data_IF_219760606059
#
_entry.id   IF_219760606059
#
_cell.length_a   1.000
_cell.length_b   1.000
_cell.length_c   1.000
_cell.angle_alpha   90.00
_cell.angle_beta   90.00
_cell.angle_gamma   90.00
#
_symmetry.space_group_name_H-M   'P 1'
#
loop_
_entity.id
_entity.type
_entity.pdbx_description
1 polymer ?
#
# COMPACT_ATOMS: atom_id res chain seq x y z
N UNK A 1 23.03 53.96 42.81
CA UNK A 1 22.96 52.65 42.82
C UNK A 1 22.12 51.97 42.15
N UNK A 2 22.41 50.69 41.72
CA UNK A 2 21.59 49.65 40.41
C UNK A 2 21.27 50.60 39.48
N UNK A 3 21.51 50.68 38.11
CA UNK A 3 22.03 49.95 37.11
C UNK A 3 21.05 48.81 36.91
N UNK A 4 19.80 49.08 35.90
CA UNK A 4 19.30 48.17 35.38
C UNK A 4 19.65 48.41 33.78
N UNK A 5 20.21 47.53 33.41
CA UNK A 5 20.84 47.30 32.14
C UNK A 5 20.22 46.88 31.16
N UNK A 6 19.72 47.41 29.79
CA UNK A 6 18.55 47.15 28.80
C UNK A 6 18.67 46.02 28.10
N UNK A 7 17.65 44.87 27.78
CA UNK A 7 17.87 43.85 27.44
C UNK A 7 17.89 43.98 25.75
N UNK A 8 18.69 43.13 25.54
CA UNK A 8 18.71 43.34 23.80
C UNK A 8 16.74 42.92 22.77
N UNK A 9 16.76 43.64 22.54
CA UNK A 9 15.95 43.29 21.08
C UNK A 9 15.87 42.25 20.77
N UNK A 10 15.37 41.08 20.46
CA UNK A 10 15.42 39.91 19.77
C UNK A 10 14.31 40.49 18.06
N UNK A 11 15.22 40.67 17.10
CA UNK A 11 15.21 40.55 15.98
C UNK A 11 14.54 39.42 15.59
N UNK A 12 13.27 39.03 15.46
CA UNK A 12 12.59 38.07 14.79
C UNK A 12 12.58 37.76 13.42
N UNK A 13 13.48 37.12 13.41
CA UNK A 13 14.45 36.89 11.59
C UNK A 13 12.94 36.08 11.10
N UNK A 14 12.27 36.50 10.19
CA UNK A 14 11.28 36.01 9.65
C UNK A 14 11.69 34.92 8.53
N UNK A 15 12.26 34.02 8.67
CA UNK A 15 12.63 32.67 7.34
C UNK A 15 11.45 32.48 7.31
N UNK A 16 10.70 32.80 6.10
CA UNK A 16 10.09 32.83 5.13
C UNK A 16 10.66 30.99 4.39
N UNK A 17 9.53 30.20 4.62
CA UNK A 17 10.26 28.86 3.98
C UNK A 17 10.03 28.49 2.64
N UNK A 18 11.27 28.01 1.98
CA UNK A 18 11.07 27.96 0.46
C UNK A 18 9.87 27.81 0.01
N UNK A 19 8.98 28.47 -0.63
CA UNK A 19 8.02 27.60 -1.92
C UNK A 19 8.48 26.71 -2.60
N UNK A 20 8.80 25.51 -2.63
CA UNK A 20 8.72 24.02 -3.56
C UNK A 20 7.85 24.64 -4.36
N UNK A 21 8.51 25.35 -5.68
CA UNK A 21 7.75 25.23 -6.69
C UNK A 21 7.72 23.93 -7.07
N UNK A 22 6.31 24.03 -7.28
CA UNK A 22 5.83 22.04 -8.47
C UNK A 22 6.04 22.37 -9.55
N UNK A 23 7.03 21.86 -9.97
CA UNK A 23 7.32 21.78 -10.93
C UNK A 23 6.62 20.49 -11.83
N UNK A 24 5.03 20.82 -12.33
CA UNK A 24 4.18 20.03 -13.20
C UNK A 24 5.10 19.74 -14.30
N UNK A 25 5.82 18.60 -14.53
CA UNK A 25 6.15 18.12 -15.79
C UNK A 25 4.61 17.27 -15.72
N UNK A 26 4.32 17.55 -16.91
CA UNK A 26 3.09 16.97 -17.50
C UNK A 26 3.73 15.37 -17.99
N UNK A 27 2.86 14.34 -16.84
CA UNK A 27 3.24 13.01 -17.33
C UNK A 27 2.58 12.96 -18.80
N UNK A 28 3.65 12.67 -19.96
CA UNK A 28 3.01 12.02 -20.89
C UNK A 28 3.35 10.55 -20.88
N UNK A 29 1.70 10.13 -20.85
CA UNK A 29 1.32 9.05 -21.15
C UNK A 29 2.02 8.85 -22.71
N UNK A 30 2.70 7.80 -22.57
CA UNK A 30 3.27 7.38 -23.76
C UNK A 30 1.87 6.19 -24.46
N UNK A 31 1.47 6.61 -25.27
CA UNK A 31 0.62 6.43 -26.18
C UNK A 31 1.10 4.95 -26.78
N UNK A 32 1.18 4.07 -25.93
CA UNK A 32 1.59 2.16 -26.43
C UNK A 32 1.42 1.51 -25.37
N UNK A 33 1.38 1.44 -24.59
CA UNK A 33 0.84 0.27 -23.56
C UNK A 33 -0.15 0.36 -22.36
N UNK A 34 -0.89 -0.39 -23.28
CA UNK A 34 -2.59 -0.98 -22.84
C UNK A 34 -2.50 -1.91 -21.34
N UNK A 35 -1.45 -1.63 -20.83
CA UNK A 35 -1.29 -2.26 -19.41
C UNK A 35 -2.06 -1.77 -18.23
N UNK A 36 -2.43 -0.67 -18.30
CA UNK A 36 -2.89 0.43 -16.93
C UNK A 36 -4.02 0.34 -16.96
N UNK A 37 -4.61 -0.42 -18.14
CA UNK A 37 -6.41 0.22 -18.27
C UNK A 37 -7.35 -0.09 -17.31
N UNK A 38 -6.91 -2.01 -16.80
CA UNK A 38 -7.45 -2.59 -15.73
C UNK A 38 -7.06 -2.93 -14.71
N UNK A 39 -6.35 -2.44 -14.13
CA UNK A 39 -5.90 -2.65 -12.81
C UNK A 39 -5.98 -2.00 -11.94
N UNK A 40 -7.06 -3.03 -10.60
CA UNK A 40 -8.83 -2.68 -10.02
C UNK A 40 -7.38 -2.67 -8.69
N UNK A 41 -7.91 -1.53 -7.97
CA UNK A 41 -7.23 -0.71 -6.91
C UNK A 41 -6.39 -1.96 -5.89
N UNK A 42 -5.21 -1.80 -5.91
CA UNK A 42 -4.71 -2.42 -4.68
C UNK A 42 -5.14 -2.67 -3.81
N UNK A 43 -5.01 -3.58 -3.06
CA UNK A 43 -5.29 -4.41 -1.99
C UNK A 43 -3.93 -4.51 -0.83
N UNK A 44 -4.17 -3.65 0.39
CA UNK A 44 -3.02 -3.77 1.53
C UNK A 44 -4.05 -4.77 2.50
N UNK A 45 -3.41 -6.02 2.78
CA UNK A 45 -3.47 -6.96 3.91
C UNK A 45 -2.64 -7.04 4.73
N UNK A 46 -3.46 -7.16 6.06
CA UNK A 46 -3.16 -6.99 7.56
C UNK A 46 -3.69 -7.73 7.96
N UNK A 47 -2.54 -9.10 8.29
CA UNK A 47 -2.64 -10.08 9.29
C UNK A 47 -2.90 -9.86 10.76
N UNK A 48 -4.01 -10.32 11.38
CA UNK A 48 -4.05 -10.17 12.81
C UNK A 48 -4.86 -11.50 13.23
N UNK A 49 -4.01 -11.33 14.56
CA UNK A 49 -4.32 -12.33 16.24
C UNK A 49 -5.60 -12.16 16.22
N UNK A 50 -6.18 -11.12 16.00
CA UNK A 50 -8.17 -10.87 16.77
C UNK A 50 -8.24 -10.45 15.40
N UNK A 51 -8.72 -10.66 14.27
CA UNK A 51 -9.16 -9.63 13.34
C UNK A 51 -10.63 -8.79 13.44
N UNK A 52 -10.96 -9.05 14.47
CA UNK A 52 -12.14 -8.04 15.12
C UNK A 52 -11.59 -7.10 16.11
N UNK A 53 -10.58 -7.28 16.32
CA UNK A 53 -9.81 -5.89 17.08
C UNK A 53 -9.60 -4.85 16.53
N UNK A 54 -8.86 -5.88 15.13
CA UNK A 54 -7.96 -4.95 14.03
C UNK A 54 -8.94 -4.33 13.12
N UNK A 55 -9.92 -5.17 12.70
CA UNK A 55 -11.26 -4.14 12.06
C UNK A 55 -11.57 -3.08 12.85
N UNK A 56 -11.74 -3.12 14.44
CA UNK A 56 -12.55 -1.82 14.87
C UNK A 56 -11.13 -0.88 15.16
N UNK A 57 -9.95 -1.44 15.25
CA UNK A 57 -8.50 -0.29 14.93
C UNK A 57 -9.08 0.48 13.71
N UNK A 58 -8.66 -0.17 12.35
CA UNK A 58 -8.70 0.50 11.50
C UNK A 58 -9.88 1.16 11.05
N UNK A 59 -10.94 0.87 11.31
CA UNK A 59 -11.77 1.45 11.00
C UNK A 59 -12.29 3.21 11.71
N UNK A 60 -11.85 2.59 12.95
CA UNK A 60 -11.73 4.03 14.17
C UNK A 60 -10.50 5.02 13.14
N UNK A 61 -9.11 4.78 12.97
CA UNK A 61 -7.95 5.41 12.57
C UNK A 61 -8.71 5.99 11.34
N UNK A 62 -9.27 5.48 9.93
CA UNK A 62 -9.52 5.21 8.40
C UNK A 62 -10.75 6.43 8.74
N UNK A 63 -11.66 6.55 9.67
CA UNK A 63 -12.98 6.87 9.77
C UNK A 63 -14.10 6.24 8.35
N UNK A 64 -13.61 5.05 8.05
CA UNK A 64 -14.26 3.93 7.03
C UNK A 64 -14.76 2.42 7.61
N UNK A 65 -16.31 2.27 7.64
CA UNK A 65 -16.64 1.05 7.90
C UNK A 65 -15.49 -0.30 6.89
N UNK A 66 -14.83 -1.26 7.64
CA UNK A 66 -14.61 -2.45 7.06
C UNK A 66 -15.70 -3.61 6.93
N UNK A 67 -16.33 -4.09 6.00
CA UNK A 67 -17.01 -5.04 5.55
C UNK A 67 -16.72 -6.74 5.33
N UNK A 68 -17.18 -7.55 6.04
CA UNK A 68 -16.83 -9.07 5.43
C UNK A 68 -16.95 -9.23 4.07
N UNK A 69 -15.66 -9.90 3.99
CA UNK A 69 -15.26 -9.70 2.39
C UNK A 69 -16.59 -11.14 1.88
N UNK A 70 -16.97 -10.68 0.49
CA UNK A 70 -18.12 -12.00 -0.03
C UNK A 70 -17.06 -13.05 0.33
N UNK A 71 -17.95 -14.17 0.35
CA UNK A 71 -17.23 -15.85 0.18
C UNK A 71 -16.47 -15.85 -0.57
N UNK A 72 -16.01 -15.69 -1.62
CA UNK A 72 -15.17 -16.10 -2.86
C UNK A 72 -13.66 -15.10 -2.56
N UNK A 73 -13.42 -13.85 -1.76
CA UNK A 73 -12.25 -13.44 -1.30
C UNK A 73 -11.54 -13.95 0.19
N UNK A 74 -12.12 -14.83 0.22
CA UNK A 74 -11.60 -15.44 1.46
C UNK A 74 -12.00 -14.69 2.62
N UNK A 75 -11.71 -15.31 3.99
CA UNK A 75 -12.35 -14.83 4.95
C UNK A 75 -11.84 -13.67 5.95
N UNK A 76 -12.38 -12.49 6.53
CA UNK A 76 -11.39 -11.54 6.63
C UNK A 76 -13.02 -10.50 6.45
N UNK A 77 -12.21 -9.10 6.90
CA UNK A 77 -12.68 -8.03 6.15
C UNK A 77 -12.41 -7.24 5.86
N UNK A 78 -12.97 -6.13 4.63
CA UNK A 78 -12.24 -5.25 3.90
C UNK A 78 -12.84 -3.33 3.37
N UNK A 79 -12.46 -2.87 3.78
CA UNK A 79 -12.77 -1.63 2.96
C UNK A 79 -12.57 -1.29 1.58
N UNK A 80 -13.50 -0.77 0.97
CA UNK A 80 -13.08 -0.47 -0.69
C UNK A 80 -13.19 0.93 -0.27
N UNK A 81 -12.11 1.37 -1.10
CA UNK A 81 -12.21 2.52 -2.26
C UNK A 81 -11.66 2.49 -3.46
N UNK A 82 -11.95 3.48 -4.32
CA UNK A 82 -11.60 3.38 -6.06
C UNK A 82 -9.82 3.55 -6.16
N UNK A 83 -8.93 4.19 -4.76
CA UNK A 83 -7.38 4.21 -5.41
C UNK A 83 -7.51 3.25 -4.76
N UNK A 84 -7.94 2.78 -3.44
CA UNK A 84 -7.13 1.55 -2.32
C UNK A 84 -8.12 0.74 -1.86
N UNK A 85 -7.54 -0.42 -1.46
CA UNK A 85 -8.49 -1.51 -0.74
C UNK A 85 -7.60 -1.81 0.54
N UNK A 86 -8.33 -1.60 1.76
CA UNK A 86 -7.94 -2.59 2.84
C UNK A 86 -8.50 -3.75 3.24
N UNK A 87 -7.51 -4.79 3.72
CA UNK A 87 -8.35 -6.23 4.06
C UNK A 87 -7.69 -6.20 5.66
N UNK A 88 -8.36 -7.08 6.18
CA UNK A 88 -8.30 -7.38 7.67
C UNK A 88 -8.07 -9.03 7.96
N UNK A 89 -7.27 -9.73 7.92
CA UNK A 89 -7.80 -11.13 7.93
C UNK A 89 -6.60 -12.33 9.44
N UNK A 90 -7.36 -13.45 9.41
CA UNK A 90 -6.83 -13.92 10.46
C UNK A 90 -5.44 -14.05 10.25
N UNK A 91 -4.61 -13.88 11.22
CA UNK A 91 -2.86 -14.39 11.20
C UNK A 91 -2.58 -15.91 11.09
N UNK A 92 -1.92 -16.51 10.11
CA UNK A 92 -1.83 -17.75 9.89
C UNK A 92 -0.55 -17.95 9.74
N UNK A 93 0.20 -19.15 9.47
CA UNK A 93 1.30 -19.29 9.42
C UNK A 93 2.19 -19.58 8.08
N UNK A 94 1.25 -19.58 7.15
CA UNK A 94 1.42 -19.35 5.27
C UNK A 94 2.30 -17.92 5.14
N UNK A 95 2.74 -17.94 4.02
CA UNK A 95 3.64 -17.37 3.58
C UNK A 95 2.82 -16.02 3.34
N UNK A 96 1.93 -15.78 3.14
CA UNK A 96 0.83 -14.53 2.73
C UNK A 96 0.44 -13.87 4.65
N UNK A 97 0.93 -14.76 5.78
CA UNK A 97 -0.08 -14.54 6.76
C UNK A 97 0.56 -14.26 7.99
N UNK A 98 2.09 -13.47 7.74
CA UNK A 98 2.70 -13.24 8.37
C UNK A 98 3.30 -11.66 8.57
N UNK A 99 3.34 -10.71 7.46
CA UNK A 99 3.23 -9.62 7.28
C UNK A 99 2.36 -9.24 6.39
N UNK A 100 1.96 -7.84 6.45
CA UNK A 100 1.13 -6.75 5.58
C UNK A 100 1.85 -7.27 4.42
N UNK A 101 0.53 -6.95 3.38
CA UNK A 101 1.37 -7.23 1.62
C UNK A 101 0.42 -6.42 1.34
N UNK A 102 1.47 -6.20 0.03
CA UNK A 102 -0.01 -5.34 -0.94
C UNK A 102 0.22 -6.04 -1.75
N UNK A 103 -1.30 -6.14 -2.65
CA UNK A 103 -1.65 -7.29 -3.45
C UNK A 103 -1.91 -6.41 -5.07
N UNK A 104 -1.63 -6.29 -6.00
CA UNK A 104 -1.92 -6.64 -7.57
C UNK A 104 -2.67 -6.86 -8.36
N UNK A 105 -4.02 -7.18 -8.65
CA UNK A 105 -4.39 -7.61 -9.53
C UNK A 105 -3.90 -7.22 -10.97
N UNK A 106 -3.83 -8.78 -11.47
CA UNK A 106 -3.27 -8.65 -12.73
C UNK A 106 -4.04 -9.67 -13.70
N UNK A 107 -3.79 -9.42 -14.95
CA UNK A 107 -4.93 -10.16 -16.05
C UNK A 107 -4.05 -11.41 -16.58
N UNK A 108 -3.26 -11.82 -16.10
CA UNK A 108 -2.21 -13.44 -16.47
C UNK A 108 -1.33 -13.56 -15.52
N UNK A 109 -1.57 -13.82 -14.85
CA UNK A 109 -1.16 -14.64 -13.16
C UNK A 109 0.15 -15.02 -13.46
N UNK A 110 0.11 -16.25 -14.49
CA UNK A 110 1.48 -17.39 -15.36
C UNK A 110 2.14 -15.96 -15.82
N UNK A 111 2.08 -15.08 -16.39
CA UNK A 111 2.86 -14.66 -17.37
C UNK A 111 3.18 -13.42 -16.34
N UNK A 112 2.52 -12.64 -15.31
CA UNK A 112 2.92 -11.46 -14.59
C UNK A 112 4.40 -12.05 -13.63
N UNK A 113 4.20 -14.11 -13.39
CA UNK A 113 5.32 -14.31 -12.58
C UNK A 113 6.40 -14.54 -13.61
N UNK A 114 6.24 -15.07 -14.74
CA UNK A 114 7.72 -15.04 -15.58
C UNK A 114 8.20 -13.62 -15.78
N UNK A 115 7.39 -12.50 -15.65
CA UNK A 115 7.95 -11.39 -15.67
C UNK A 115 8.95 -10.82 -14.58
N UNK A 116 8.27 -11.49 -13.43
CA UNK A 116 8.84 -11.27 -12.02
C UNK A 116 10.18 -12.09 -12.23
N UNK A 117 10.28 -12.40 -12.46
CA UNK A 117 11.41 -13.55 -12.47
C UNK A 117 12.56 -13.24 -13.46
N UNK A 118 12.02 -13.06 -14.39
CA UNK A 118 12.98 -11.77 -15.72
C UNK A 118 13.78 -10.78 -15.75
N UNK A 119 12.95 -9.77 -14.97
CA UNK A 119 13.37 -8.83 -14.10
C UNK A 119 13.85 -8.80 -12.73
N UNK A 120 14.51 -9.75 -12.39
CA UNK A 120 14.92 -9.91 -11.41
C UNK A 120 14.58 -10.15 -10.20
N UNK A 121 13.20 -10.13 -9.49
CA UNK A 121 12.35 -10.92 -8.94
C UNK A 121 12.27 -12.13 -8.29
N UNK A 122 11.83 -12.47 -7.50
CA UNK A 122 11.36 -13.96 -7.13
C UNK A 122 10.14 -14.13 -6.69
N UNK A 123 9.81 -15.64 -7.15
CA UNK A 123 8.70 -16.12 -6.56
C UNK A 123 8.35 -17.09 -5.18
N UNK A 124 7.74 -16.45 -4.33
CA UNK A 124 8.09 -17.12 -3.39
C UNK A 124 7.07 -18.11 -2.76
N UNK A 125 5.80 -18.31 -3.44
CA UNK A 125 5.03 -18.96 -2.70
C UNK A 125 3.75 -18.84 -4.13
N UNK A 126 4.21 -19.80 -5.53
CA UNK A 126 3.38 -19.70 -6.53
C UNK A 126 2.08 -20.56 -6.45
N UNK A 127 0.86 -19.91 -6.33
CA UNK A 127 -0.71 -19.81 -6.19
C UNK A 127 -1.22 -20.09 -7.72
N UNK A 128 -2.43 -20.83 -8.04
CA UNK A 128 -3.31 -20.21 -8.70
C UNK A 128 -4.02 -18.77 -9.12
N UNK A 129 -4.67 -18.75 -7.99
CA UNK A 129 -4.76 -17.42 -7.89
C UNK A 129 -4.41 -15.98 -7.45
N UNK A 130 -3.50 -17.02 -7.25
CA UNK A 130 -2.50 -15.53 -5.88
C UNK A 130 -1.09 -16.20 -6.16
N UNK A 131 -0.24 -15.25 -6.05
CA UNK A 131 1.19 -15.77 -5.21
C UNK A 131 2.15 -14.81 -4.38
N UNK A 132 2.95 -14.68 -3.53
CA UNK A 132 3.65 -14.12 -3.20
C UNK A 132 4.57 -14.09 -3.70
N UNK A 133 5.61 -12.84 -3.80
CA UNK A 133 7.00 -12.68 -4.86
C UNK A 133 8.04 -11.23 -3.76
N UNK A 134 8.82 -11.45 -4.68
CA UNK A 134 9.80 -10.34 -3.77
C UNK A 134 10.28 -9.35 -4.98
N UNK A 135 10.39 -8.41 -4.95
CA UNK A 135 10.86 -7.48 -6.04
C UNK A 135 12.34 -7.73 -6.11
N UNK A 136 13.16 -6.88 -6.96
CA UNK A 136 14.13 -6.81 -7.35
C UNK A 136 15.39 -6.72 -6.26
N UNK A 137 14.78 -5.46 -5.42
CA UNK A 137 15.18 -5.37 -4.31
C UNK A 137 15.15 -6.33 -2.83
N UNK A 138 14.03 -7.62 -3.20
CA UNK A 138 13.80 -8.54 -1.92
C UNK A 138 12.51 -8.21 -1.35
N UNK A 139 11.89 -6.79 -1.39
CA UNK A 139 10.60 -6.64 -0.57
C UNK A 139 9.17 -7.14 -0.97
N UNK A 140 8.49 -7.87 -0.08
CA UNK A 140 7.19 -8.70 -0.46
C UNK A 140 6.39 -7.88 -1.14
N UNK A 141 5.77 -8.65 -1.86
CA UNK A 141 4.29 -8.12 -2.41
C UNK A 141 3.77 -9.25 -2.98
N UNK A 142 2.23 -9.10 -3.00
CA UNK A 142 1.36 -10.01 -4.31
C UNK A 142 0.68 -10.05 -5.28
N UNK A 143 1.10 -10.62 -6.32
CA UNK A 143 0.02 -10.80 -7.61
C UNK A 143 -1.38 -11.71 -7.10
N UNK A 144 -2.38 -10.83 -7.80
CA UNK A 144 -3.60 -11.76 -8.22
C UNK A 144 -4.28 -12.01 -9.18
N UNK A 145 -5.10 -12.74 -9.43
CA UNK A 145 -5.75 -13.15 -10.99
C UNK A 145 -6.48 -12.41 -10.99
N UNK A 146 -6.91 -11.32 -12.09
CA UNK A 146 -8.68 -11.01 -11.98
C UNK A 146 -9.09 -12.19 -12.22
N UNK A 147 -10.60 -11.81 -11.68
CA UNK A 147 -11.99 -12.79 -11.32
C UNK A 147 -12.62 -12.65 -12.86
#
# INVERSE_FOLDING_TARGET
>A
MWGGRPSPRSDGGDQAAPLIKRVGRPFVVATGCPILTCVSAPLIEFPADDPERARRFWSGVLGAALAPRPSEGGEGWEAGGADLRLGVHQRGSGPGDTASLVYFTVPDLPDALQRVQDLGGSVIHPGERWAICRDSEGSPFALAADT
#
